data_IF_778011671866
#
_entry.id   IF_778011671866
#
_cell.length_a   1.000
_cell.length_b   1.000
_cell.length_c   1.000
_cell.angle_alpha   90.00
_cell.angle_beta   90.00
_cell.angle_gamma   90.00
#
_symmetry.space_group_name_H-M   'P 1'
#
loop_
_entity.id
_entity.type
_entity.pdbx_description
1 polymer ?
#
# COMPACT_ATOMS: atom_id res chain seq x y z
N UNK A 1 29.39 -36.52 -19.37
CA UNK A 1 28.53 -34.79 -19.81
C UNK A 1 27.80 -35.02 -19.37
N UNK A 2 27.79 -33.99 -18.17
CA UNK A 2 26.36 -32.99 -17.32
C UNK A 2 26.35 -32.24 -18.15
N UNK A 3 24.49 -32.15 -19.03
CA UNK A 3 24.13 -30.76 -19.67
C UNK A 3 24.62 -29.72 -18.88
N UNK A 4 25.42 -28.67 -19.12
CA UNK A 4 24.76 -27.81 -18.45
C UNK A 4 23.74 -26.87 -18.13
N UNK A 5 23.73 -26.54 -16.96
CA UNK A 5 22.30 -25.75 -16.13
C UNK A 5 22.12 -24.53 -17.29
N UNK A 6 21.06 -24.45 -18.42
CA UNK A 6 20.93 -22.96 -18.48
C UNK A 6 20.43 -21.96 -17.90
N UNK A 7 21.24 -21.32 -16.86
CA UNK A 7 21.12 -20.44 -16.10
C UNK A 7 22.03 -19.46 -15.69
N UNK A 8 22.15 -18.52 -15.54
CA UNK A 8 22.80 -17.35 -16.12
C UNK A 8 23.04 -16.41 -14.25
N UNK A 9 23.47 -16.24 -13.73
CA UNK A 9 23.39 -15.55 -12.54
C UNK A 9 24.23 -14.42 -12.26
N UNK A 10 23.99 -12.76 -12.12
CA UNK A 10 24.69 -12.17 -12.18
C UNK A 10 24.34 -11.22 -10.87
N UNK A 11 25.45 -11.32 -10.17
CA UNK A 11 25.87 -10.52 -8.83
C UNK A 11 26.34 -9.48 -8.68
N UNK A 12 25.30 -8.03 -8.43
CA UNK A 12 26.10 -6.73 -8.34
C UNK A 12 25.02 -5.89 -6.90
N UNK A 13 25.98 -5.10 -7.05
CA UNK A 13 25.47 -4.25 -5.40
C UNK A 13 24.41 -3.62 -5.97
N UNK A 14 23.62 -3.75 -4.57
CA UNK A 14 22.33 -2.93 -4.26
C UNK A 14 22.29 -1.47 -4.85
N UNK A 15 21.65 -0.75 -5.97
CA UNK A 15 21.40 0.80 -6.28
C UNK A 15 21.45 1.64 -5.06
N UNK A 16 20.25 1.18 -4.26
CA UNK A 16 19.91 2.26 -3.45
C UNK A 16 20.14 1.88 -2.00
N UNK A 17 20.72 0.86 -1.54
CA UNK A 17 21.14 0.39 -0.13
C UNK A 17 22.58 -0.07 0.17
N UNK A 18 23.24 0.55 0.39
CA UNK A 18 24.88 0.28 0.34
C UNK A 18 25.56 -1.44 0.95
N UNK A 19 24.85 -1.64 1.81
CA UNK A 19 25.23 -3.46 1.87
C UNK A 19 24.49 -4.12 1.32
N UNK A 20 23.04 -3.96 0.78
CA UNK A 20 22.48 -5.03 0.01
C UNK A 20 22.96 -5.40 -0.88
N UNK A 21 23.06 -6.88 -1.48
CA UNK A 21 23.42 -7.25 -2.80
C UNK A 21 22.08 -7.77 -3.82
N UNK A 22 22.03 -7.46 -4.96
CA UNK A 22 21.13 -7.83 -6.07
C UNK A 22 21.31 -8.72 -6.92
N UNK A 23 20.81 -9.99 -7.19
CA UNK A 23 21.22 -10.61 -8.03
C UNK A 23 20.27 -10.92 -9.47
N UNK A 24 20.70 -10.77 -10.60
CA UNK A 24 19.63 -10.80 -11.45
C UNK A 24 20.12 -12.10 -12.27
N UNK A 25 18.99 -13.08 -12.63
CA UNK A 25 18.54 -14.40 -13.44
C UNK A 25 17.87 -14.48 -14.91
N UNK A 26 19.01 -15.02 -15.67
CA UNK A 26 18.54 -15.49 -17.09
C UNK A 26 19.08 -16.78 -17.60
N UNK A 27 18.31 -17.14 -18.52
CA UNK A 27 18.42 -18.71 -19.28
C UNK A 27 16.66 -19.25 -18.71
N UNK A 28 16.63 -20.50 -19.25
CA UNK A 28 15.34 -21.23 -19.80
C UNK A 28 15.14 -21.98 -18.53
N UNK A 29 16.19 -22.80 -17.57
CA UNK A 29 16.27 -22.75 -16.36
C UNK A 29 16.80 -22.20 -15.30
N UNK A 30 16.58 -20.74 -14.90
CA UNK A 30 16.95 -19.72 -14.13
C UNK A 30 15.98 -20.01 -12.56
N UNK A 31 14.97 -20.83 -12.83
CA UNK A 31 13.80 -21.18 -11.75
C UNK A 31 15.15 -22.37 -10.74
N UNK A 32 16.11 -22.95 -11.47
CA UNK A 32 16.97 -23.40 -10.31
C UNK A 32 18.20 -22.71 -9.70
N UNK A 33 18.20 -21.80 -9.92
CA UNK A 33 18.88 -20.13 -9.79
C UNK A 33 18.20 -19.98 -8.51
N UNK A 34 16.93 -19.67 -8.77
CA UNK A 34 16.19 -18.95 -7.83
C UNK A 34 15.88 -19.92 -6.53
N UNK A 35 15.59 -21.21 -6.72
CA UNK A 35 15.65 -22.08 -5.77
C UNK A 35 16.97 -22.23 -4.72
N UNK A 36 18.31 -22.12 -5.46
CA UNK A 36 19.20 -22.41 -4.64
C UNK A 36 19.24 -20.81 -3.73
N UNK A 37 19.19 -19.69 -4.42
CA UNK A 37 18.82 -18.41 -3.65
C UNK A 37 18.19 -18.22 -2.53
N UNK A 38 17.35 -18.61 -2.80
CA UNK A 38 15.88 -18.49 -1.88
C UNK A 38 16.40 -19.05 -0.70
N UNK A 39 17.16 -20.79 -0.83
CA UNK A 39 17.60 -21.43 0.62
C UNK A 39 18.59 -20.75 1.35
N UNK A 40 19.56 -19.99 0.01
CA UNK A 40 20.56 -18.96 0.85
C UNK A 40 20.44 -17.72 1.61
N UNK A 41 18.81 -17.36 1.71
CA UNK A 41 17.77 -16.26 2.79
C UNK A 41 17.78 -14.99 1.01
N UNK A 42 17.82 -15.26 -0.19
CA UNK A 42 17.67 -14.22 -1.03
C UNK A 42 15.89 -13.93 -1.12
N UNK A 43 15.48 -12.51 -1.34
CA UNK A 43 14.30 -12.37 -1.28
C UNK A 43 14.21 -12.39 -2.39
N UNK A 44 13.16 -12.73 -3.51
CA UNK A 44 12.60 -12.32 -4.62
C UNK A 44 11.50 -11.03 -4.28
N UNK A 45 12.65 -10.07 -5.05
CA UNK A 45 12.26 -8.72 -5.52
C UNK A 45 11.48 -8.53 -6.99
N UNK A 46 11.64 -8.80 -8.08
CA UNK A 46 10.80 -8.87 -9.03
C UNK A 46 10.93 -10.21 -9.73
N UNK A 47 10.49 -10.74 -11.43
CA UNK A 47 10.26 -11.67 -12.04
C UNK A 47 12.15 -11.81 -12.44
N UNK A 48 12.85 -12.71 -11.99
CA UNK A 48 14.08 -12.95 -12.42
C UNK A 48 15.13 -12.21 -11.56
N UNK A 49 14.73 -11.47 -10.40
CA UNK A 49 15.83 -11.12 -9.75
C UNK A 49 15.39 -11.42 -8.19
N UNK A 50 16.26 -11.38 -7.73
CA UNK A 50 16.54 -11.70 -6.01
C UNK A 50 17.05 -10.47 -5.44
N UNK A 51 17.16 -10.42 -4.17
CA UNK A 51 17.88 -9.40 -3.58
C UNK A 51 18.35 -10.17 -2.23
N UNK A 52 19.55 -9.96 -1.64
CA UNK A 52 20.00 -9.98 -0.31
C UNK A 52 20.38 -8.90 0.38
N UNK A 53 19.16 -9.22 1.65
CA UNK A 53 19.47 -7.86 2.82
C UNK A 53 19.61 -8.43 4.20
N UNK A 54 20.69 -7.96 4.66
CA UNK A 54 21.09 -8.60 6.26
C UNK A 54 21.42 -7.58 7.54
N UNK A 55 20.42 -7.78 8.70
CA UNK A 55 20.79 -7.01 9.78
C UNK A 55 22.80 -7.43 10.26
N UNK A 56 23.11 -7.79 9.66
CA UNK A 56 24.10 -7.90 9.67
C UNK A 56 25.46 -7.19 9.53
N UNK A 57 24.94 -6.77 8.03
CA UNK A 57 25.61 -6.19 6.77
C UNK A 57 27.01 -6.91 6.29
N UNK A 58 26.83 -7.99 6.33
CA UNK A 58 28.08 -9.11 5.43
C UNK A 58 27.42 -9.81 4.30
N UNK A 59 26.35 -9.18 3.78
CA UNK A 59 25.84 -9.47 2.19
C UNK A 59 26.72 -9.87 1.19
N UNK A 60 28.04 -8.98 1.45
CA UNK A 60 28.91 -9.58 0.13
C UNK A 60 29.37 -10.82 0.53
N UNK A 61 30.17 -10.97 1.83
CA UNK A 61 30.18 -12.30 2.07
C UNK A 61 29.64 -13.08 1.84
N UNK A 62 28.49 -13.22 2.34
CA UNK A 62 27.20 -14.10 1.77
C UNK A 62 27.24 -14.45 0.63
N UNK A 63 26.98 -13.38 -0.77
CA UNK A 63 26.54 -13.27 -2.12
C UNK A 63 28.05 -14.20 -2.83
N UNK A 64 28.97 -13.81 -1.91
CA UNK A 64 29.93 -14.63 -2.30
C UNK A 64 30.09 -15.54 -2.16
N UNK A 65 29.76 -16.06 -0.87
CA UNK A 65 29.25 -17.87 -0.62
C UNK A 65 28.24 -18.20 -1.70
N UNK A 66 27.39 -17.93 -1.55
CA UNK A 66 26.01 -18.32 -2.17
C UNK A 66 26.72 -18.47 -4.01
N UNK A 67 27.49 -17.73 -4.77
CA UNK A 67 28.31 -17.68 -5.98
C UNK A 67 29.27 -19.18 -6.16
N UNK A 68 29.98 -19.45 -4.76
CA UNK A 68 30.08 -20.57 -4.89
C UNK A 68 29.84 -21.70 -4.96
N UNK A 69 28.51 -22.20 -4.33
CA UNK A 69 27.65 -22.99 -4.18
C UNK A 69 26.79 -23.33 -5.87
N UNK A 70 26.47 -21.86 -6.28
CA UNK A 70 25.95 -22.10 -7.45
C UNK A 70 26.72 -23.03 -8.70
N UNK A 71 28.48 -21.92 -9.02
CA UNK A 71 29.10 -22.46 -9.57
C UNK A 71 29.98 -23.85 -9.19
N UNK A 72 29.49 -24.61 -8.39
CA UNK A 72 29.51 -25.95 -7.91
C UNK A 72 28.66 -26.69 -9.14
N UNK A 73 27.34 -26.13 -8.68
CA UNK A 73 25.77 -26.93 -9.28
C UNK A 73 26.33 -26.73 -10.83
N UNK A 74 27.11 -25.99 -11.59
CA UNK A 74 27.05 -25.79 -12.93
C UNK A 74 26.15 -24.83 -13.28
N UNK A 75 26.01 -23.96 -12.24
CA UNK A 75 25.22 -22.77 -12.60
C UNK A 75 26.65 -21.55 -12.95
N UNK A 76 26.42 -20.52 -14.37
CA UNK A 76 27.40 -19.63 -14.45
C UNK A 76 26.80 -18.08 -13.75
N UNK A 77 27.70 -17.65 -13.03
CA UNK A 77 27.93 -16.49 -12.13
C UNK A 77 28.93 -15.81 -12.48
N UNK A 78 28.16 -14.70 -12.99
CA UNK A 78 28.89 -12.79 -12.97
C UNK A 78 28.91 -12.49 -11.69
N UNK A 79 29.87 -12.02 -11.07
CA UNK A 79 29.62 -10.83 -10.07
C UNK A 79 30.51 -9.66 -10.48
N UNK A 80 29.79 -8.46 -10.58
CA UNK A 80 30.17 -7.05 -10.96
C UNK A 80 31.68 -6.76 -10.42
N UNK A 81 32.49 -5.83 -10.76
CA UNK A 81 33.59 -5.21 -10.22
C UNK A 81 33.47 -4.51 -9.12
N UNK A 82 32.30 -3.72 -8.93
CA UNK A 82 32.14 -3.08 -7.91
C UNK A 82 31.48 -4.29 -6.57
N UNK A 83 30.66 -5.32 -6.95
CA UNK A 83 30.31 -6.09 -6.11
C UNK A 83 31.82 -7.08 -5.39
N UNK A 84 32.52 -7.50 -6.44
CA UNK A 84 34.01 -7.97 -5.92
C UNK A 84 34.97 -6.85 -4.78
N UNK A 85 34.77 -5.71 -5.43
CA UNK A 85 35.55 -5.08 -4.55
C UNK A 85 35.13 -5.15 -3.17
N UNK A 86 33.35 -4.72 -2.95
CA UNK A 86 32.80 -4.55 -1.64
C UNK A 86 33.44 -6.45 -0.96
N UNK A 87 33.35 -7.59 -2.11
CA UNK A 87 33.83 -8.55 -1.10
C UNK A 87 35.26 -8.75 -0.64
N UNK A 88 35.58 -8.00 -1.19
CA UNK A 88 37.73 -8.07 -0.79
C UNK A 88 37.60 -6.85 0.22
N UNK A 89 36.89 -6.13 0.32
CA UNK A 89 37.12 -5.08 1.14
C UNK A 89 36.93 -5.40 2.95
N UNK A 90 38.24 -5.27 3.50
CA UNK A 90 38.65 -5.49 4.81
C UNK A 90 37.55 -4.83 5.64
N UNK A 91 36.47 -5.27 6.34
CA UNK A 91 35.93 -4.23 7.00
C UNK A 91 36.00 -4.84 8.24
N UNK A 92 36.34 -4.24 9.31
CA UNK A 92 36.39 -4.75 10.91
C UNK A 92 35.00 -4.31 11.83
N UNK A 93 34.19 -4.59 12.57
CA UNK A 93 33.22 -4.00 13.16
C UNK A 93 33.64 -3.38 14.57
N UNK A 94 33.95 -2.07 14.17
CA UNK A 94 34.89 -1.21 14.96
C UNK A 94 33.99 -1.64 16.29
N UNK A 95 34.67 -1.95 17.53
CA UNK A 95 33.77 -2.67 19.14
C UNK A 95 32.71 -3.25 18.81
N UNK A 96 33.30 -4.52 18.36
CA UNK A 96 32.56 -5.79 18.62
C UNK A 96 32.37 -5.92 20.21
N UNK A 97 30.65 -6.06 20.66
CA UNK A 97 31.09 -6.06 22.24
C UNK A 97 31.83 -7.35 22.65
N UNK A 98 32.09 -8.57 21.73
CA UNK A 98 32.98 -9.89 22.00
C UNK A 98 34.20 -9.65 21.44
N UNK A 99 35.66 -8.97 21.83
CA UNK A 99 36.49 -8.41 21.39
C UNK A 99 37.36 -9.83 20.94
N UNK A 100 36.94 -10.77 21.64
CA UNK A 100 38.16 -11.74 21.81
C UNK A 100 37.51 -12.66 20.69
N UNK A 101 36.79 -12.87 19.99
CA UNK A 101 35.76 -13.59 18.53
C UNK A 101 37.18 -13.10 17.89
N UNK A 102 37.05 -14.23 16.49
CA UNK A 102 37.66 -14.21 15.64
C UNK A 102 36.73 -13.73 14.33
N UNK A 103 36.23 -12.90 13.04
CA UNK A 103 35.98 -12.63 12.07
C UNK A 103 35.02 -14.02 11.64
N UNK A 104 35.44 -15.05 11.66
CA UNK A 104 34.46 -16.24 11.29
C UNK A 104 34.36 -16.61 12.55
N UNK A 105 34.10 -16.44 13.64
CA UNK A 105 33.29 -16.64 14.66
C UNK A 105 32.03 -15.83 14.86
N UNK A 106 32.36 -13.99 14.67
CA UNK A 106 31.82 -13.35 14.79
C UNK A 106 30.48 -13.66 13.34
N UNK A 107 30.88 -13.85 12.71
CA UNK A 107 30.32 -14.34 11.06
C UNK A 107 28.92 -14.98 11.48
N UNK A 108 29.46 -16.26 12.38
CA UNK A 108 28.68 -17.13 13.11
C UNK A 108 27.49 -16.83 13.71
N UNK A 109 27.84 -15.79 14.75
CA UNK A 109 27.21 -15.82 15.81
C UNK A 109 25.81 -14.37 14.84
N UNK A 110 26.55 -13.46 13.94
CA UNK A 110 26.18 -12.51 13.14
C UNK A 110 24.38 -13.54 12.57
N UNK A 111 25.29 -14.59 11.86
CA UNK A 111 24.28 -15.53 10.88
C UNK A 111 22.97 -16.15 12.09
N UNK A 112 23.37 -16.65 13.12
CA UNK A 112 22.20 -17.11 13.90
C UNK A 112 21.59 -15.67 14.00
N UNK A 113 22.26 -14.92 14.52
CA UNK A 113 21.25 -13.55 15.04
C UNK A 113 20.39 -13.16 13.82
N UNK A 114 20.65 -13.49 12.74
CA UNK A 114 19.84 -13.15 11.24
C UNK A 114 19.25 -13.87 11.19
N UNK A 115 19.20 -15.39 11.48
CA UNK A 115 18.02 -16.54 11.14
C UNK A 115 17.04 -16.30 12.28
N UNK A 116 17.10 -16.08 13.44
CA UNK A 116 16.01 -15.28 14.52
C UNK A 116 15.34 -14.14 13.95
N UNK A 117 15.93 -13.05 12.95
CA UNK A 117 15.02 -12.14 12.25
C UNK A 117 14.26 -12.62 11.66
N UNK A 118 14.72 -13.63 10.41
CA UNK A 118 13.99 -14.35 9.63
C UNK A 118 12.91 -14.79 10.37
N UNK A 119 13.22 -15.72 11.58
CA UNK A 119 12.35 -16.63 11.98
C UNK A 119 10.82 -15.46 12.67
N UNK A 120 11.17 -14.69 13.24
CA UNK A 120 10.06 -13.63 13.64
C UNK A 120 9.52 -13.25 12.11
N UNK A 121 10.34 -12.92 11.40
CA UNK A 121 9.80 -11.97 9.95
C UNK A 121 8.82 -12.45 9.58
N UNK A 122 8.91 -14.41 9.16
CA UNK A 122 8.44 -15.11 8.25
C UNK A 122 7.07 -15.53 9.78
N UNK A 123 6.93 -15.05 10.58
CA UNK A 123 6.29 -15.50 11.33
C UNK A 123 6.02 -17.41 12.11
N UNK A 124 7.50 -17.61 12.03
CA UNK A 124 8.10 -18.70 12.27
C UNK A 124 8.33 -18.94 13.78
N UNK A 125 8.97 -17.47 14.20
CA UNK A 125 9.34 -17.69 15.80
C UNK A 125 8.05 -16.17 16.36
N UNK A 126 6.81 -16.94 16.81
CA UNK A 126 6.03 -15.78 17.84
C UNK A 126 6.64 -15.30 18.77
N UNK A 127 6.92 -13.94 19.05
CA UNK A 127 7.40 -13.08 19.99
C UNK A 127 6.24 -13.13 21.18
N UNK A 128 5.71 -13.46 22.34
CA UNK A 128 4.70 -13.30 23.19
C UNK A 128 5.05 -11.71 23.72
N UNK A 129 6.27 -11.49 23.90
CA UNK A 129 6.79 -9.94 25.21
C UNK A 129 7.91 -9.79 24.72
N UNK A 130 8.40 -8.96 25.27
CA UNK A 130 9.66 -7.83 25.11
C UNK A 130 10.03 -6.91 26.26
N UNK A 131 10.84 -6.63 26.65
CA UNK A 131 11.44 -6.19 28.05
C UNK A 131 12.50 -4.98 27.78
N UNK A 132 13.27 -4.58 28.10
CA UNK A 132 14.58 -3.76 28.35
C UNK A 132 15.00 -4.15 29.49
N UNK A 133 16.40 -4.61 29.48
CA UNK A 133 17.10 -5.18 31.11
C UNK A 133 17.88 -4.27 31.80
N UNK A 134 17.84 -3.31 31.03
CA UNK A 134 18.88 -2.09 31.35
C UNK A 134 20.12 -1.98 30.50
N UNK A 135 20.43 -2.54 29.50
CA UNK A 135 21.46 -2.73 28.69
C UNK A 135 21.06 -2.63 27.33
N UNK A 136 19.78 -3.81 26.81
CA UNK A 136 18.81 -4.13 25.38
C UNK A 136 18.27 -4.51 25.48
N UNK A 137 17.02 -4.86 24.17
CA UNK A 137 16.22 -5.73 24.28
C UNK A 137 16.34 -6.99 24.90
N UNK A 138 15.56 -7.48 25.64
CA UNK A 138 15.23 -9.20 25.82
C UNK A 138 13.64 -9.53 25.50
N UNK A 139 13.13 -10.24 25.14
CA UNK A 139 12.43 -11.03 24.27
C UNK A 139 11.47 -12.44 25.28
N UNK A 140 10.71 -12.87 24.79
CA UNK A 140 10.31 -14.16 25.14
C UNK A 140 9.42 -14.34 24.05
N UNK A 141 9.39 -15.87 23.13
CA UNK A 141 8.65 -16.58 22.05
C UNK A 141 8.57 -17.44 21.91
N UNK A 142 7.97 -18.09 21.75
CA UNK A 142 7.50 -19.60 20.84
C UNK A 142 7.88 -19.93 19.62
N UNK A 143 8.38 -21.16 18.96
CA UNK A 143 8.84 -21.56 17.67
C UNK A 143 7.43 -22.16 17.26
N UNK A 144 6.51 -22.45 16.02
CA UNK A 144 5.18 -23.00 15.83
C UNK A 144 5.26 -23.89 15.26
N UNK A 145 6.73 -24.63 15.28
CA UNK A 145 6.37 -25.95 14.39
C UNK A 145 6.25 -26.63 15.63
N UNK A 146 5.81 -28.23 15.07
CA UNK A 146 5.60 -29.17 15.99
C UNK A 146 6.17 -29.56 17.61
N UNK A 147 7.50 -29.11 17.17
CA UNK A 147 8.01 -29.73 18.39
C UNK A 147 7.92 -28.09 18.69
N UNK A 148 7.88 -26.75 19.11
CA UNK A 148 8.12 -25.48 19.30
C UNK A 148 8.62 -25.16 20.76
N UNK A 149 9.75 -25.25 20.42
CA UNK A 149 10.20 -24.49 22.05
C UNK A 149 10.38 -23.27 21.81
N UNK A 150 10.34 -22.55 23.41
CA UNK A 150 10.01 -21.47 23.62
C UNK A 150 11.30 -20.65 24.34
N UNK A 151 11.49 -19.62 23.55
CA UNK A 151 12.60 -19.07 23.90
C UNK A 151 12.58 -17.76 24.80
N UNK A 152 14.22 -17.38 25.13
CA UNK A 152 13.92 -15.90 25.65
C UNK A 152 15.33 -15.28 24.41
N UNK A 153 15.16 -14.42 24.13
CA UNK A 153 16.21 -13.99 23.36
C UNK A 153 16.85 -12.83 24.30
N UNK A 154 18.13 -12.47 24.21
CA UNK A 154 18.74 -11.31 24.58
C UNK A 154 19.69 -10.42 23.56
N UNK A 155 19.81 -9.30 23.11
CA UNK A 155 20.45 -8.74 22.04
C UNK A 155 19.40 -8.19 20.75
N UNK A 156 20.14 -7.10 20.26
CA UNK A 156 19.03 -6.36 18.88
C UNK A 156 20.20 -6.58 17.66
N UNK A 157 19.45 -6.93 16.98
CA UNK A 157 20.44 -6.74 15.11
C UNK A 157 20.94 -8.14 15.20
N UNK A 158 22.41 -8.42 15.17
CA UNK A 158 23.41 -9.08 14.48
C UNK A 158 23.88 -9.48 16.14
N UNK A 159 23.45 -9.23 17.21
CA UNK A 159 23.76 -9.39 18.54
C UNK A 159 22.66 -10.44 18.95
N UNK A 160 21.46 -10.45 18.14
CA UNK A 160 20.34 -11.42 18.85
C UNK A 160 20.62 -12.69 19.18
N UNK A 161 20.21 -13.10 20.53
CA UNK A 161 20.52 -14.48 20.71
C UNK A 161 19.59 -15.32 21.66
N UNK A 162 19.72 -16.73 21.05
CA UNK A 162 18.97 -17.75 22.21
C UNK A 162 19.59 -17.20 23.65
N UNK A 163 19.13 -16.93 24.60
CA UNK A 163 19.40 -16.50 26.20
C UNK A 163 18.82 -18.28 26.90
N UNK A 164 17.78 -18.45 26.69
CA UNK A 164 17.28 -19.58 27.97
C UNK A 164 16.18 -20.41 26.80
N UNK A 165 15.79 -21.95 26.89
CA UNK A 165 15.20 -22.39 26.04
C UNK A 165 14.25 -23.09 26.77
N UNK A 166 13.15 -23.46 26.98
CA UNK A 166 11.51 -23.74 27.41
C UNK A 166 11.02 -24.97 27.02
N UNK A 167 10.04 -25.91 27.16
CA UNK A 167 9.56 -26.69 26.76
C UNK A 167 8.22 -26.46 26.84
N UNK A 168 7.52 -24.90 27.20
CA UNK A 168 6.39 -24.61 26.99
C UNK A 168 6.27 -23.52 27.06
N UNK A 169 5.35 -22.63 26.41
CA UNK A 169 5.11 -21.10 26.29
C UNK A 169 4.95 -20.74 27.69
N UNK A 170 3.86 -21.04 28.64
CA UNK A 170 3.42 -21.15 30.26
C UNK A 170 4.74 -20.74 30.95
N UNK A 171 6.21 -21.63 30.87
CA UNK A 171 7.30 -21.83 31.56
C UNK A 171 8.00 -20.69 31.01
N UNK A 172 8.06 -20.57 29.70
CA UNK A 172 8.82 -19.12 29.43
C UNK A 172 8.52 -17.99 29.89
N UNK A 173 7.10 -18.19 29.87
CA UNK A 173 6.39 -16.23 30.06
C UNK A 173 6.57 -16.56 31.77
N UNK A 174 6.16 -17.07 32.43
CA UNK A 174 6.30 -16.93 33.74
C UNK A 174 7.81 -16.80 34.71
N UNK A 175 9.05 -17.36 33.96
CA UNK A 175 10.82 -17.15 33.92
C UNK A 175 10.92 -15.94 33.45
N UNK A 176 9.63 -15.28 32.58
CA UNK A 176 10.37 -13.85 31.48
C UNK A 176 9.86 -12.93 32.92
N UNK A 177 8.41 -12.84 33.01
CA UNK A 177 7.99 -12.08 34.07
C UNK A 177 8.41 -11.82 35.38
N UNK A 178 9.02 -12.80 35.90
CA UNK A 178 9.65 -13.01 37.10
C UNK A 178 10.95 -11.92 36.75
N UNK A 179 11.48 -11.88 35.72
CA UNK A 179 12.90 -11.27 36.27
C UNK A 179 12.55 -9.38 35.26
N UNK A 180 11.60 -9.52 34.34
CA UNK A 180 11.32 -8.30 33.89
C UNK A 180 9.84 -7.73 34.00
N UNK A 181 9.18 -7.81 34.78
CA UNK A 181 7.67 -7.67 34.74
C UNK A 181 7.49 -6.12 34.97
N UNK A 182 8.34 -5.36 35.19
CA UNK A 182 8.29 -3.61 35.29
C UNK A 182 8.52 -3.52 34.20
N UNK A 183 8.96 -3.74 33.19
CA UNK A 183 9.50 -2.66 31.75
C UNK A 183 8.50 -4.24 30.76
N UNK A 184 7.84 -4.98 31.31
CA UNK A 184 7.16 -5.95 30.00
C UNK A 184 6.24 -5.38 29.25
N UNK A 185 6.07 -5.42 28.04
CA UNK A 185 5.53 -5.15 27.11
C UNK A 185 5.21 -5.81 26.20
N UNK A 186 3.66 -6.41 25.59
CA UNK A 186 3.31 -7.10 24.89
C UNK A 186 4.43 -7.42 23.30
N UNK A 187 4.96 -8.48 22.41
CA UNK A 187 5.47 -8.48 21.56
C UNK A 187 5.20 -7.64 20.65
N UNK A 188 6.03 -8.10 18.96
CA UNK A 188 7.45 -7.74 19.31
C UNK A 188 7.79 -6.40 19.72
N UNK A 189 9.22 -6.52 20.23
CA UNK A 189 10.13 -5.10 19.71
C UNK A 189 10.18 -4.56 19.25
N UNK A 190 9.50 -2.75 19.22
CA UNK A 190 10.20 -1.98 17.89
C UNK A 190 10.84 -2.34 16.93
N UNK A 191 10.99 -2.40 15.79
CA UNK A 191 12.17 -2.37 14.72
C UNK A 191 13.36 -1.41 14.83
N UNK A 192 14.46 -2.15 15.07
CA UNK A 192 15.62 -0.93 14.70
C UNK A 192 15.88 -0.60 13.68
N UNK A 193 16.33 0.78 13.53
CA UNK A 193 16.53 1.20 12.13
C UNK A 193 17.46 0.11 10.92
N UNK A 194 18.77 -0.62 11.66
CA UNK A 194 18.94 -1.95 11.20
C UNK A 194 18.05 -2.75 10.36
N UNK A 195 16.91 -3.05 11.19
CA UNK A 195 15.52 -4.27 10.67
C UNK A 195 15.05 -3.68 9.95
N UNK A 196 14.74 -2.29 9.84
CA UNK A 196 13.97 -1.62 9.17
C UNK A 196 14.61 -1.30 7.56
N UNK A 197 16.03 -0.92 7.66
CA UNK A 197 17.04 -0.75 6.10
C UNK A 197 16.77 -1.95 5.68
N UNK A 198 17.07 -3.29 6.53
CA UNK A 198 17.11 -4.74 5.96
C UNK A 198 16.16 -5.00 4.91
N UNK A 199 14.32 -4.98 5.79
CA UNK A 199 13.22 -4.97 5.34
C UNK A 199 13.19 -3.70 4.37
N UNK A 200 13.06 -2.96 4.02
CA UNK A 200 13.17 -1.62 3.49
C UNK A 200 13.84 -2.39 1.89
N UNK A 201 15.08 -3.25 1.80
CA UNK A 201 16.35 -3.74 0.81
C UNK A 201 15.68 -4.65 0.05
N UNK A 202 14.61 -5.24 1.24
CA UNK A 202 14.00 -6.71 0.33
C UNK A 202 12.80 -6.45 -0.56
N UNK A 203 12.08 -4.93 -0.39
CA UNK A 203 10.96 -4.97 -0.47
C UNK A 203 10.59 -4.26 -1.76
N UNK A 204 12.16 -4.13 -2.69
CA UNK A 204 11.51 -3.30 -3.82
C UNK A 204 10.92 -4.36 -5.23
N UNK A 205 9.56 -3.86 -5.45
CA UNK A 205 9.34 -3.72 -6.53
C UNK A 205 9.52 -2.29 -6.76
N UNK A 206 10.39 -2.39 -7.91
CA UNK A 206 10.86 -0.90 -8.64
C UNK A 206 11.37 0.29 -8.11
N UNK A 207 12.77 0.06 -7.96
CA UNK A 207 13.43 1.19 -7.88
C UNK A 207 14.89 0.98 -9.00
N UNK A 208 14.98 0.22 -10.49
CA UNK A 208 15.99 0.77 -11.32
C UNK A 208 15.62 0.04 -12.76
N UNK A 209 14.80 0.90 -13.23
CA UNK A 209 15.37 0.94 -14.62
C UNK A 209 16.01 2.09 -15.17
N UNK A 210 16.80 2.52 -14.99
CA UNK A 210 18.59 2.69 -15.77
C UNK A 210 18.61 2.09 -17.17
N UNK A 211 17.56 1.99 -17.65
CA UNK A 211 18.17 1.55 -19.29
C UNK A 211 17.02 2.87 -19.80
N UNK A 212 18.05 3.48 -20.72
CA UNK A 212 17.33 4.75 -21.30
C UNK A 212 16.45 5.59 -20.26
N UNK A 213 16.51 6.90 -20.04
CA UNK A 213 14.73 7.71 -19.49
C UNK A 213 14.15 7.16 -20.42
N UNK A 214 13.14 6.92 -19.72
CA UNK A 214 11.93 6.71 -20.35
C UNK A 214 11.40 8.28 -20.10
N UNK A 215 11.17 8.55 -21.26
CA UNK A 215 10.80 10.45 -21.82
C UNK A 215 9.26 10.25 -20.42
N UNK A 216 9.79 11.58 -19.60
CA UNK A 216 8.78 12.09 -18.36
C UNK A 216 7.46 11.54 -19.01
N UNK A 217 7.04 10.68 -18.63
CA UNK A 217 5.14 10.45 -18.57
C UNK A 217 5.04 11.94 -18.34
N UNK A 218 4.35 12.44 -19.47
CA UNK A 218 3.72 13.67 -19.32
C UNK A 218 2.71 14.13 -18.67
N UNK A 219 2.78 14.53 -17.26
CA UNK A 219 1.63 14.76 -16.31
C UNK A 219 1.31 16.04 -17.05
N UNK A 220 -0.11 16.07 -16.85
CA UNK A 220 -0.83 17.01 -17.17
C UNK A 220 -1.72 17.59 -16.17
N UNK A 221 -1.68 18.69 -15.77
CA UNK A 221 -2.21 19.75 -14.72
C UNK A 221 -3.76 19.69 -15.59
N UNK A 222 -5.04 18.74 -14.77
CA UNK A 222 -6.13 18.69 -14.86
C UNK A 222 -7.01 19.15 -13.63
N UNK A 223 -8.24 19.65 -14.08
CA UNK A 223 -9.46 19.75 -12.96
C UNK A 223 -9.39 18.81 -11.92
N UNK A 224 -9.76 18.77 -10.70
CA UNK A 224 -8.93 17.69 -9.82
C UNK A 224 -10.12 16.13 -10.24
N UNK A 225 -11.17 16.46 -10.65
CA UNK A 225 -12.41 15.50 -10.91
C UNK A 225 -11.89 14.46 -12.10
N UNK A 226 -10.77 15.11 -12.32
CA UNK A 226 -9.97 14.28 -13.59
C UNK A 226 -8.76 13.46 -13.56
N UNK A 227 -8.35 14.22 -12.24
CA UNK A 227 -7.03 13.58 -12.05
C UNK A 227 -6.67 12.21 -11.57
N UNK A 228 -5.73 11.86 -11.62
CA UNK A 228 -5.34 10.36 -11.18
C UNK A 228 -5.72 9.83 -9.36
N UNK A 229 -5.99 9.11 -8.93
CA UNK A 229 -6.70 7.98 -7.91
C UNK A 229 -4.89 8.67 -6.81
N UNK A 230 -3.76 7.75 -7.64
CA UNK A 230 -2.96 8.48 -6.16
C UNK A 230 -2.58 7.29 -5.73
N UNK A 231 -1.62 7.27 -4.44
CA UNK A 231 -1.06 6.24 -3.43
C UNK A 231 -2.37 6.60 -2.64
N UNK A 232 -3.44 5.89 -2.50
CA UNK A 232 -4.53 5.94 -1.13
C UNK A 232 -3.80 5.25 0.19
N UNK A 233 -2.38 4.38 -0.47
CA UNK A 233 -2.39 4.24 1.09
C UNK A 233 -1.14 4.96 1.84
N UNK A 234 -0.43 5.13 0.80
CA UNK A 234 0.14 5.94 1.25
C UNK A 234 0.21 7.96 1.91
N UNK A 235 -1.16 8.36 1.48
CA UNK A 235 -2.23 8.98 1.82
C UNK A 235 -2.82 8.79 2.97
N UNK A 236 -3.05 8.02 3.19
CA UNK A 236 -3.69 7.21 5.06
C UNK A 236 -2.60 7.08 5.96
N UNK A 237 -1.35 6.53 5.22
CA UNK A 237 -0.18 6.64 6.48
C UNK A 237 0.21 7.81 7.11
N UNK A 238 0.38 8.78 5.80
CA UNK A 238 0.90 10.03 6.44
C UNK A 238 -0.02 10.78 7.25
N UNK A 239 -1.50 10.43 6.70
CA UNK A 239 -2.33 11.34 8.02
C UNK A 239 -2.21 11.17 9.35
N UNK A 240 -2.02 9.31 8.96
CA UNK A 240 -2.49 8.89 10.40
C UNK A 240 -0.82 9.16 11.35
N UNK A 241 0.53 9.40 10.60
CA UNK A 241 1.43 10.00 11.10
C UNK A 241 1.70 11.60 11.72
N UNK A 242 0.82 12.20 10.82
CA UNK A 242 0.40 13.37 11.07
C UNK A 242 -0.21 13.79 12.48
N UNK A 243 -1.35 12.71 12.98
CA UNK A 243 -2.30 13.07 13.16
C UNK A 243 -2.25 11.83 14.53
N UNK A 244 -1.64 12.41 15.47
CA UNK A 244 -1.49 11.33 16.62
C UNK A 244 -2.95 10.95 17.23
N UNK A 245 -3.71 11.63 17.32
CA UNK A 245 -5.18 11.21 17.69
C UNK A 245 -5.51 10.04 17.12
N UNK A 246 -5.40 9.80 16.10
CA UNK A 246 -5.71 8.23 14.86
C UNK A 246 -5.04 7.06 15.24
N UNK A 247 -5.17 6.19 15.82
CA UNK A 247 -4.68 4.83 16.07
C UNK A 247 -4.74 3.63 15.06
N UNK A 248 -3.95 3.64 14.12
CA UNK A 248 -4.01 2.52 13.23
C UNK A 248 -4.20 0.94 13.32
N UNK A 249 -4.89 0.27 12.85
CA UNK A 249 -5.42 -1.01 13.15
C UNK A 249 -5.56 -1.37 11.90
N UNK A 250 -4.95 -2.41 11.91
CA UNK A 250 -5.09 -3.49 10.13
C UNK A 250 -5.76 -4.94 10.22
N UNK A 251 -6.05 -5.47 9.79
CA UNK A 251 -6.95 -6.60 9.61
C UNK A 251 -5.94 -7.47 9.45
N UNK A 252 -6.10 -8.96 10.05
CA UNK A 252 -4.91 -9.59 9.70
C UNK A 252 -4.56 -9.81 8.54
N UNK A 253 -5.51 -10.01 7.44
CA UNK A 253 -5.05 -10.44 5.85
C UNK A 253 -4.08 -9.31 5.14
N UNK A 254 -4.30 -8.28 6.13
CA UNK A 254 -3.87 -6.45 5.75
C UNK A 254 -4.04 -6.02 4.74
N UNK A 255 -5.77 -7.22 3.95
CA UNK A 255 -6.38 -6.20 2.98
C UNK A 255 -6.96 -5.06 3.56
N UNK A 256 -7.44 -4.69 4.98
CA UNK A 256 -8.01 -3.45 5.39
C UNK A 256 -7.07 -2.90 5.97
N UNK A 257 -7.23 -1.62 6.31
CA UNK A 257 -6.82 -0.93 7.43
C UNK A 257 -8.07 0.14 8.00
N UNK A 258 -7.98 0.02 9.15
CA UNK A 258 -9.09 1.29 10.32
C UNK A 258 -8.14 1.97 10.88
N UNK A 259 -8.02 3.32 10.70
CA UNK A 259 -7.92 4.64 11.58
C UNK A 259 -8.96 5.07 12.40
N UNK A 260 -8.69 4.71 13.56
CA UNK A 260 -9.73 5.47 14.80
C UNK A 260 -9.18 6.48 15.24
N UNK A 261 -9.67 7.34 15.93
CA UNK A 261 -9.59 8.46 16.07
C UNK A 261 -9.69 8.28 18.01
N UNK A 262 -8.96 8.81 18.59
CA UNK A 262 -9.02 8.28 20.19
C UNK A 262 -10.20 8.53 21.00
N UNK A 263 -11.29 9.37 20.31
CA UNK A 263 -12.39 9.54 21.04
C UNK A 263 -13.73 7.98 20.53
N UNK A 264 -13.27 7.20 19.73
CA UNK A 264 -13.69 5.88 18.88
C UNK A 264 -14.59 6.53 18.21
N UNK A 265 -15.24 7.63 18.14
CA UNK A 265 -16.76 8.23 17.36
C UNK A 265 -16.11 8.22 16.02
N UNK A 266 -15.12 8.30 15.46
CA UNK A 266 -14.64 8.77 14.59
C UNK A 266 -14.19 7.28 13.55
N UNK A 267 -13.94 7.10 12.47
CA UNK A 267 -13.53 5.82 11.94
C UNK A 267 -12.97 6.23 10.31
N UNK A 268 -12.23 5.87 9.82
CA UNK A 268 -11.92 5.65 8.71
C UNK A 268 -11.17 4.34 8.18
N UNK A 269 -12.23 3.83 7.40
CA UNK A 269 -11.78 2.52 7.15
C UNK A 269 -11.35 2.52 5.55
N UNK A 270 -9.89 1.47 5.05
CA UNK A 270 -9.82 1.52 3.72
C UNK A 270 -9.31 0.23 3.53
N UNK A 271 -10.14 -0.06 2.39
CA UNK A 271 -9.61 -1.02 1.81
C UNK A 271 -8.71 -1.44 0.58
N UNK A 272 -7.54 -2.04 0.89
CA UNK A 272 -6.19 -2.13 0.12
C UNK A 272 -6.38 -3.19 -1.17
N UNK A 273 -6.10 -2.60 -1.90
CA UNK A 273 -6.24 -3.40 -3.64
C UNK A 273 -7.68 -3.08 -4.45
N UNK A 274 -8.87 -2.91 -3.71
CA UNK A 274 -9.77 -2.27 -3.97
C UNK A 274 -10.59 -2.01 -5.12
N UNK A 275 -10.51 -2.86 -6.15
CA UNK A 275 -11.06 -2.31 -7.78
C UNK A 275 -11.59 -0.87 -7.80
N UNK A 276 -11.16 0.09 -8.88
CA UNK A 276 -10.90 1.16 -9.19
C UNK A 276 -12.53 1.69 -8.80
N UNK A 277 -13.79 0.66 -9.20
CA UNK A 277 -15.29 1.59 -9.05
C UNK A 277 -15.73 0.57 -8.14
N UNK A 278 -15.34 0.12 -7.35
CA UNK A 278 -15.42 -0.80 -5.91
C UNK A 278 -15.98 0.44 -4.70
N UNK A 279 -16.11 0.05 -3.47
CA UNK A 279 -15.67 0.64 -2.51
C UNK A 279 -14.43 0.52 -1.46
N UNK A 280 -13.77 1.90 -1.71
CA UNK A 280 -12.29 1.44 -1.31
C UNK A 280 -11.76 2.17 0.36
N UNK A 281 -13.08 2.93 0.55
CA UNK A 281 -12.81 4.04 1.59
C UNK A 281 -14.40 4.27 2.31
N UNK A 282 -14.38 3.99 3.38
CA UNK A 282 -15.57 4.07 4.29
C UNK A 282 -15.18 5.27 5.69
N UNK A 283 -15.73 6.05 5.47
CA UNK A 283 -15.57 7.46 6.78
C UNK A 283 -16.81 7.30 7.24
N UNK A 284 -17.10 7.24 9.02
CA UNK A 284 -17.79 7.07 9.77
C UNK A 284 -17.98 7.86 11.18
N UNK A 285 -18.63 8.70 11.29
CA UNK A 285 -19.03 9.20 12.56
C UNK A 285 -19.94 8.61 13.46
N UNK A 286 -19.87 8.72 14.77
CA UNK A 286 -20.58 8.00 15.64
C UNK A 286 -21.06 8.99 17.15
N UNK A 287 -22.22 8.72 18.05
CA UNK A 287 -22.62 9.76 18.81
C UNK A 287 -21.81 8.80 20.03
N UNK A 288 -21.76 8.16 20.31
CA UNK A 288 -21.18 7.15 21.10
C UNK A 288 -20.49 6.33 20.21
N UNK A 289 -18.96 5.84 21.24
CA UNK A 289 -17.98 4.32 20.52
C UNK A 289 -19.13 3.20 20.07
N UNK A 290 -20.27 2.70 20.95
CA UNK A 290 -21.08 1.99 20.54
C UNK A 290 -22.13 2.52 20.02
N UNK A 291 -22.87 3.56 19.64
CA UNK A 291 -23.80 3.77 19.36
C UNK A 291 -23.74 3.62 17.55
N UNK A 292 -25.26 3.72 17.14
CA UNK A 292 -25.38 3.52 15.66
C UNK A 292 -24.58 4.54 15.04
N UNK A 293 -23.93 4.69 13.64
CA UNK A 293 -23.73 5.79 13.05
C UNK A 293 -24.00 7.05 12.18
N UNK A 294 -23.55 7.60 13.18
CA UNK A 294 -24.40 9.25 12.52
C UNK A 294 -24.81 9.83 11.22
N UNK A 295 -23.10 9.73 11.08
CA UNK A 295 -22.97 9.42 9.24
C UNK A 295 -21.92 8.49 8.46
N UNK A 296 -21.84 8.50 7.53
CA UNK A 296 -21.28 7.96 6.59
C UNK A 296 -20.84 8.27 5.57
N UNK A 297 -19.55 8.43 4.97
CA UNK A 297 -19.22 8.83 3.62
C UNK A 297 -18.15 7.51 3.23
N UNK A 298 -18.54 7.34 1.69
CA UNK A 298 -18.05 6.16 1.28
C UNK A 298 -17.03 6.85 -0.11
N UNK A 299 -16.06 6.33 -0.34
CA UNK A 299 -14.98 6.85 -1.54
C UNK A 299 -14.62 5.60 -2.33
N UNK A 300 -14.91 5.23 -3.99
CA UNK A 300 -14.47 4.19 -4.85
C UNK A 300 -13.01 4.19 -4.51
N UNK A 301 -12.07 3.14 -5.06
CA UNK A 301 -10.82 3.43 -5.46
C UNK A 301 -10.24 4.10 -6.38
N UNK A 302 -10.70 4.33 -7.17
CA UNK A 302 -10.60 5.75 -8.35
C UNK A 302 -10.71 7.15 -8.21
N UNK A 303 -11.03 7.01 -6.64
CA UNK A 303 -11.35 8.72 -6.28
C UNK A 303 -9.80 9.44 -6.36
N UNK A 304 -9.33 10.80 -6.70
CA UNK A 304 -8.73 11.27 -6.81
C UNK A 304 -8.02 11.58 -5.49
N UNK A 305 -6.56 12.24 -5.47
CA UNK A 305 -5.78 11.98 -4.30
C UNK A 305 -6.16 13.49 -3.83
N UNK A 306 -6.25 14.19 -4.04
CA UNK A 306 -6.36 15.73 -3.65
C UNK A 306 -7.77 15.61 -2.92
N UNK A 307 -8.54 15.29 -3.32
CA UNK A 307 -10.35 15.00 -2.83
C UNK A 307 -10.15 14.31 -1.71
N UNK A 308 -9.38 13.33 -1.34
CA UNK A 308 -9.64 12.31 -0.19
C UNK A 308 -7.89 13.29 0.67
N UNK A 309 -7.38 13.90 0.31
CA UNK A 309 -6.41 14.73 0.73
C UNK A 309 -7.46 15.91 1.37
N UNK A 310 -8.19 16.34 0.73
CA UNK A 310 -9.32 17.44 1.31
C UNK A 310 -9.97 16.86 2.53
N UNK A 311 -10.86 15.61 2.31
CA UNK A 311 -11.42 14.51 3.06
C UNK A 311 -10.83 14.93 4.37
N UNK A 312 -9.61 14.08 4.37
CA UNK A 312 -8.32 13.34 5.74
C UNK A 312 -8.36 14.85 6.60
N UNK A 313 -8.14 15.80 5.67
CA UNK A 313 -7.70 17.55 6.21
C UNK A 313 -9.06 17.82 7.16
N UNK A 314 -10.24 18.19 6.74
CA UNK A 314 -11.26 18.32 7.15
C UNK A 314 -11.79 17.21 8.41
N UNK A 315 -11.41 16.29 8.27
CA UNK A 315 -11.48 15.13 9.42
C UNK A 315 -10.19 15.46 10.72
N UNK A 316 -8.95 16.24 10.13
CA UNK A 316 -7.82 16.40 11.30
C UNK A 316 -8.67 17.94 11.99
N UNK A 317 -9.06 18.45 11.52
CA UNK A 317 -9.43 19.78 11.45
C UNK A 317 -10.58 19.63 12.96
N UNK A 318 -10.89 18.53 13.64
CA UNK A 318 -12.21 18.39 14.68
C UNK A 318 -13.40 18.71 13.82
N UNK A 319 -13.91 19.16 13.04
CA UNK A 319 -15.35 19.63 12.33
C UNK A 319 -16.01 18.53 11.96
N UNK A 320 -15.13 17.39 12.26
CA UNK A 320 -15.98 16.51 11.88
C UNK A 320 -16.82 15.43 13.09
N UNK A 321 -16.99 16.26 14.47
CA UNK A 321 -17.53 16.08 15.59
C UNK A 321 -18.44 16.60 15.60
N UNK A 322 -18.74 17.75 15.11
CA UNK A 322 -20.18 19.09 15.63
C UNK A 322 -21.00 17.67 15.25
N UNK A 323 -21.62 17.47 16.92
CA UNK A 323 -23.03 16.71 16.45
C UNK A 323 -23.96 17.60 15.43
N UNK A 324 -24.91 16.97 14.92
CA UNK A 324 -25.83 17.59 13.58
C UNK A 324 -26.84 17.77 14.95
N UNK A 325 -27.08 18.67 15.35
CA UNK A 325 -28.52 18.91 16.08
C UNK A 325 -29.01 17.86 15.12
N UNK A 326 -30.05 17.43 15.41
CA UNK A 326 -30.90 16.14 14.36
C UNK A 326 -31.85 16.80 13.21
N UNK A 327 -31.85 17.60 12.75
CA UNK A 327 -32.59 18.83 11.82
C UNK A 327 -32.16 18.25 10.76
N UNK A 328 -33.27 17.80 10.11
CA UNK A 328 -33.25 17.44 8.65
C UNK A 328 -32.28 18.31 7.94
N UNK A 329 -31.56 18.24 6.78
CA UNK A 329 -30.62 19.13 6.00
C UNK A 329 -32.11 19.63 5.03
N UNK A 330 -31.63 20.92 5.43
CA UNK A 330 -32.49 22.27 4.75
C UNK A 330 -31.99 22.85 3.83
N UNK A 331 -33.22 23.59 2.89
CA UNK A 331 -32.54 24.04 1.74
C UNK A 331 -31.45 24.90 1.37
N UNK A 332 -31.73 26.15 2.85
CA UNK A 332 -30.05 26.57 3.22
C UNK A 332 -29.05 26.14 3.35
N UNK A 333 -28.68 25.03 3.88
CA UNK A 333 -27.92 24.10 4.24
C UNK A 333 -27.45 23.47 2.68
N UNK A 334 -28.30 22.87 2.07
CA UNK A 334 -28.06 22.28 0.65
C UNK A 334 -27.63 23.63 -0.20
N UNK A 335 -27.87 25.11 -0.33
CA UNK A 335 -27.18 25.90 -1.07
C UNK A 335 -26.28 26.25 -0.49
N UNK A 336 -25.64 26.76 0.84
CA UNK A 336 -24.40 26.47 1.35
C UNK A 336 -23.29 25.56 1.06
N UNK A 337 -23.81 24.38 0.96
CA UNK A 337 -22.48 23.69 0.63
C UNK A 337 -22.63 23.42 -1.10
N UNK A 338 -23.24 23.95 -1.96
CA UNK A 338 -23.20 23.86 -2.96
C UNK A 338 -23.06 25.10 -3.71
N UNK A 339 -22.72 26.39 -3.11
CA UNK A 339 -22.86 27.69 -3.29
C UNK A 339 -21.00 28.19 -3.93
N UNK A 340 -19.94 27.07 -3.48
CA UNK A 340 -18.93 26.81 -4.41
C UNK A 340 -18.86 26.34 -5.60
N UNK A 341 -19.87 25.67 -6.26
CA UNK A 341 -19.82 24.80 -7.44
C UNK A 341 -20.62 26.05 -8.36
N UNK A 342 -21.74 26.75 -8.20
CA UNK A 342 -22.81 27.84 -8.34
C UNK A 342 -21.77 28.95 -8.85
N UNK A 343 -20.87 29.66 -8.37
CA UNK A 343 -19.83 30.30 -8.36
C UNK A 343 -18.99 30.08 -9.25
N UNK A 344 -18.62 29.25 -9.31
CA UNK A 344 -17.53 27.98 -10.79
C UNK A 344 -18.53 28.07 -11.53
N UNK A 345 -19.27 28.64 -12.01
CA UNK A 345 -20.32 28.25 -12.95
C UNK A 345 -21.04 27.02 -13.24
N UNK A 346 -21.28 26.09 -12.53
CA UNK A 346 -21.73 24.78 -12.74
C UNK A 346 -22.89 24.79 -12.31
N UNK A 347 -23.66 23.99 -13.76
CA UNK A 347 -25.28 24.34 -13.50
C UNK A 347 -26.11 23.23 -12.96
N UNK A 348 -26.67 23.82 -12.12
CA UNK A 348 -28.02 22.94 -11.83
C UNK A 348 -28.90 22.89 -12.59
N UNK A 349 -29.76 21.78 -12.57
CA UNK A 349 -30.97 20.98 -12.60
C UNK A 349 -31.43 20.48 -11.32
N UNK A 350 -33.04 20.62 -11.28
CA UNK A 350 -34.16 20.28 -10.47
C UNK A 350 -34.82 19.22 -11.20
N UNK A 351 -34.49 17.91 -10.91
CA UNK A 351 -35.32 16.91 -11.86
C UNK A 351 -36.16 15.71 -10.61
N UNK A 352 -37.50 16.20 -10.47
CA UNK A 352 -38.24 15.81 -9.58
C UNK A 352 -37.51 15.55 -8.42
N UNK A 353 -37.08 14.26 -7.98
CA UNK A 353 -36.39 14.44 -6.34
C UNK A 353 -34.85 14.60 -6.20
N UNK A 354 -34.45 14.93 -7.25
CA UNK A 354 -32.95 14.81 -7.24
C UNK A 354 -32.44 16.42 -7.14
N UNK A 355 -31.60 17.05 -7.44
CA UNK A 355 -31.05 18.50 -7.36
C UNK A 355 -29.23 18.00 -7.76
N UNK A 356 -29.53 18.73 -8.72
CA UNK A 356 -28.05 18.06 -9.15
C UNK A 356 -27.27 19.27 -10.17
N UNK A 357 -25.81 19.07 -9.69
CA UNK A 357 -24.98 20.45 -10.46
C UNK A 357 -23.93 19.66 -11.04
N UNK A 358 -23.92 20.23 -12.12
CA UNK A 358 -22.77 19.40 -13.34
C UNK A 358 -21.92 20.31 -13.62
N UNK A 359 -20.48 19.62 -13.90
CA UNK A 359 -19.43 20.66 -14.30
C UNK A 359 -19.68 21.58 -16.25
N UNK A 360 -19.00 22.12 -16.12
CA UNK A 360 -19.07 23.28 -17.62
C UNK A 360 -18.87 21.96 -18.65
N UNK A 361 -17.78 21.15 -18.42
CA UNK A 361 -17.52 19.78 -19.80
C UNK A 361 -18.32 18.58 -19.27
N UNK A 362 -19.34 19.02 -18.29
CA UNK A 362 -20.57 17.78 -18.42
C UNK A 362 -19.66 16.67 -17.70
N UNK A 363 -18.20 16.02 -17.24
CA UNK A 363 -17.44 15.55 -16.99
C UNK A 363 -17.65 14.92 -15.50
N UNK A 364 -18.12 15.64 -14.44
CA UNK A 364 -18.70 15.60 -13.42
C UNK A 364 -19.99 15.95 -12.47
N UNK A 365 -19.92 15.83 -11.71
CA UNK A 365 -21.08 16.51 -10.68
C UNK A 365 -21.41 16.24 -9.21
N UNK A 366 -22.46 16.45 -8.81
CA UNK A 366 -23.07 16.57 -7.06
C UNK A 366 -24.39 16.41 -7.51
N UNK A 367 -24.69 15.64 -6.89
CA UNK A 367 -26.07 15.09 -6.96
C UNK A 367 -26.84 14.89 -5.30
N UNK A 368 -27.52 15.37 -4.92
CA UNK A 368 -28.44 15.75 -3.97
C UNK A 368 -30.41 15.12 -3.44
N UNK A 369 -30.43 14.05 -3.23
CA UNK A 369 -31.82 12.99 -3.22
C UNK A 369 -32.49 14.02 -1.89
N UNK A 370 -33.18 15.11 -2.11
CA UNK A 370 -34.12 15.91 -1.48
C UNK A 370 -35.30 14.81 -1.29
N UNK A 371 -35.54 13.59 -1.54
CA UNK A 371 -36.28 12.40 -0.92
C UNK A 371 -35.90 11.45 0.29
N UNK A 372 -34.77 10.87 -0.20
CA UNK A 372 -33.87 10.43 1.05
C UNK A 372 -33.78 11.33 2.03
N UNK A 373 -33.81 12.58 1.90
CA UNK A 373 -32.57 13.88 2.97
C UNK A 373 -34.31 14.01 3.81
N UNK A 374 -35.47 13.90 3.33
CA UNK A 374 -36.79 14.06 3.90
C UNK A 374 -36.74 12.52 5.14
N UNK A 375 -36.60 11.67 4.21
CA UNK A 375 -36.78 10.18 5.01
C UNK A 375 -35.58 8.98 5.18
N UNK A 376 -35.10 9.66 6.50
CA UNK A 376 -33.35 9.12 6.29
C UNK A 376 -33.87 8.09 6.96
N UNK A 377 -32.78 7.04 6.25
CA UNK A 377 -32.62 5.65 6.93
C UNK A 377 -31.08 5.47 7.05
N UNK A 378 -30.63 4.77 7.45
CA UNK A 378 -29.05 4.36 7.85
C UNK A 378 -28.55 3.57 6.78
N UNK A 379 -27.84 4.44 6.27
CA UNK A 379 -26.70 4.19 5.33
C UNK A 379 -27.21 4.50 3.54
N UNK A 380 -28.15 4.72 3.50
CA UNK A 380 -28.96 5.47 2.22
C UNK A 380 -27.77 6.94 1.76
N UNK A 381 -27.64 6.74 0.58
CA UNK A 381 -26.83 7.94 0.14
C UNK A 381 -27.89 8.93 -0.40
N UNK A 382 -27.68 10.15 0.43
CA UNK A 382 -28.21 11.39 0.16
C UNK A 382 -27.47 12.44 -0.56
N UNK A 383 -25.98 12.56 -0.80
CA UNK A 383 -25.11 12.70 -1.98
C UNK A 383 -24.49 11.86 -2.34
N UNK A 384 -24.29 12.44 -3.71
CA UNK A 384 -23.65 11.35 -4.80
C UNK A 384 -22.71 13.08 -4.70
N UNK A 385 -21.51 12.48 -5.34
CA UNK A 385 -20.30 12.90 -5.82
C UNK A 385 -19.40 12.44 -6.71
N UNK A 386 -19.54 12.65 -8.22
CA UNK A 386 -18.61 11.96 -9.35
C UNK A 386 -17.77 12.39 -10.28
N UNK A 387 -17.13 11.47 -11.06
CA UNK A 387 -16.96 11.92 -12.50
C UNK A 387 -16.92 10.66 -13.68
N UNK A 388 -17.14 11.37 -14.69
CA UNK A 388 -17.51 10.34 -15.44
C UNK A 388 -18.87 10.78 -16.11
N UNK A 389 -19.64 9.85 -17.61
CA UNK A 389 -20.45 10.23 -18.19
C UNK A 389 -21.88 10.01 -17.05
N UNK A 390 -22.06 9.24 -16.53
CA UNK A 390 -23.26 9.78 -15.81
C UNK A 390 -22.88 8.63 -14.15
N UNK A 391 -23.83 9.68 -13.66
CA UNK A 391 -23.68 8.74 -12.03
C UNK A 391 -24.36 7.59 -11.93
N UNK A 392 -25.25 7.08 -12.45
CA UNK A 392 -26.24 5.76 -12.73
C UNK A 392 -25.66 4.92 -13.74
N UNK A 393 -24.46 5.08 -14.93
CA UNK A 393 -23.68 4.28 -15.45
C UNK A 393 -22.47 4.17 -15.62
N UNK A 394 -21.70 3.57 -14.59
CA UNK A 394 -20.56 3.87 -14.20
C UNK A 394 -19.41 4.74 -14.57
N UNK A 395 -19.78 5.59 -13.33
CA UNK A 395 -18.89 6.67 -12.66
C UNK A 395 -17.76 6.18 -13.19
N UNK A 396 -16.52 6.54 -13.77
CA UNK A 396 -15.07 6.76 -13.42
C UNK A 396 -14.55 6.53 -11.68
N UNK A 397 -14.78 7.41 -10.95
CA UNK A 397 -14.85 7.65 -9.35
C UNK A 397 -16.22 7.75 -9.01
N UNK A 398 -16.94 7.39 -7.62
CA UNK A 398 -17.64 8.35 -6.65
C UNK A 398 -17.23 8.70 -5.22
N UNK A 399 -17.91 9.41 -4.77
CA UNK A 399 -18.31 9.75 -3.42
C UNK A 399 -19.80 9.92 -3.48
N UNK A 400 -20.05 8.94 -1.75
CA UNK A 400 -21.34 8.90 -1.31
C UNK A 400 -21.83 9.33 -0.17
N UNK A 401 -22.40 9.97 0.24
CA UNK A 401 -22.46 10.24 1.43
C UNK A 401 -23.43 10.37 1.77
N UNK A 402 -24.49 10.58 3.53
CA UNK A 402 -25.71 9.80 4.14
C UNK A 402 -26.28 11.37 4.50
N UNK A 403 -27.66 11.55 4.85
CA UNK A 403 -28.35 12.85 4.83
C UNK A 403 -27.77 13.64 5.93
N UNK A 404 -26.80 12.97 7.32
CA UNK A 404 -26.25 13.65 8.54
C UNK A 404 -25.61 14.09 8.39
N UNK A 405 -24.19 13.57 7.28
CA UNK A 405 -22.90 14.11 6.83
C UNK A 405 -22.75 15.70 6.86
N UNK A 406 -21.48 16.04 7.45
CA UNK A 406 -21.99 17.51 7.65
C UNK A 406 -21.85 18.33 6.36
N UNK A 407 -22.24 19.47 6.71
CA UNK A 407 -22.69 20.28 5.61
C UNK A 407 -21.65 21.37 4.79
N UNK A 408 -20.30 21.49 5.95
CA UNK A 408 -19.42 21.92 5.54
C UNK A 408 -18.29 21.16 4.78
N UNK A 409 -18.06 19.92 5.44
CA UNK A 409 -17.79 18.46 4.69
C UNK A 409 -18.08 18.71 3.21
N UNK A 410 -19.18 18.92 3.22
CA UNK A 410 -20.16 18.74 1.22
C UNK A 410 -19.52 20.48 0.44
N UNK A 411 -19.28 21.52 1.21
CA UNK A 411 -18.76 22.42 0.81
C UNK A 411 -17.03 22.25 0.07
N UNK A 412 -16.54 21.63 1.50
CA UNK A 412 -15.46 21.70 0.80
C UNK A 412 -14.95 20.66 -0.33
N UNK A 413 -15.81 19.70 -0.36
CA UNK A 413 -15.74 18.75 -1.41
C UNK A 413 -15.75 19.67 -2.57
N UNK A 414 -17.11 20.26 -2.39
CA UNK A 414 -17.27 21.05 -3.58
C UNK A 414 -16.40 22.36 -4.07
N UNK A 415 -15.98 22.66 -3.44
CA UNK A 415 -14.59 23.83 -3.33
C UNK A 415 -13.27 23.02 -4.19
N UNK A 416 -13.20 22.32 -3.27
CA UNK A 416 -12.05 21.52 -4.31
C UNK A 416 -12.30 21.01 -5.47
N UNK A 417 -13.45 20.30 -5.82
CA UNK A 417 -14.33 20.44 -6.94
C UNK A 417 -14.18 21.45 -8.07
N UNK A 418 -15.14 22.85 -7.83
CA UNK A 418 -14.58 23.89 -8.59
C UNK A 418 -13.17 24.00 -8.72
N UNK A 419 -12.31 24.55 -7.85
CA UNK A 419 -11.27 25.53 -8.17
C UNK A 419 -10.07 24.79 -8.26
N UNK A 420 -9.94 22.95 -7.11
CA UNK A 420 -8.69 22.76 -7.69
C UNK A 420 -8.27 21.82 -9.11
N UNK A 421 -6.66 21.41 -8.94
CA UNK A 421 -6.49 21.14 -9.84
C UNK A 421 -5.49 19.79 -9.34
N UNK A 422 -5.55 18.99 -9.93
CA UNK A 422 -4.41 17.40 -9.77
C UNK A 422 -3.82 17.16 -10.38
N UNK A 423 -3.16 16.13 -10.81
CA UNK A 423 -2.41 15.74 -11.45
C UNK A 423 -2.50 14.21 -12.32
N UNK A 424 -2.35 13.91 -13.72
CA UNK A 424 -3.03 12.91 -14.67
C UNK A 424 -1.60 12.29 -15.59
N UNK A 425 -1.78 11.27 -15.38
CA UNK A 425 -0.55 10.63 -16.24
C UNK A 425 -1.18 10.40 -17.30
N UNK A 426 -0.71 11.53 -18.46
CA UNK A 426 -0.70 10.90 -19.69
C UNK A 426 0.19 9.94 -20.57
N UNK A 427 -0.76 8.52 -20.91
CA UNK A 427 -0.30 7.60 -21.71
C UNK A 427 -0.32 8.35 -22.98
N UNK A 428 1.14 8.37 -23.63
CA UNK A 428 1.66 8.58 -25.05
C UNK A 428 1.09 6.98 -25.51
N UNK A 429 0.16 6.81 -26.34
CA UNK A 429 -0.27 5.57 -26.93
C UNK A 429 -2.20 5.51 -27.35
N UNK A 430 -2.08 6.34 -28.09
CA UNK A 430 -3.22 6.20 -28.94
C UNK A 430 -3.61 7.94 -29.67
N UNK A 431 -2.84 8.30 -30.67
CA UNK A 431 -2.83 8.72 -32.14
C UNK A 431 -3.75 8.73 -32.75
N UNK A 432 -5.46 8.46 -32.04
CA UNK A 432 -6.21 8.53 -32.63
C UNK A 432 -6.19 9.56 -34.11
N UNK A 433 -5.25 8.82 -35.02
CA UNK A 433 -5.22 9.41 -36.26
C UNK A 433 -6.57 9.34 -37.21
N UNK A 434 -7.16 11.16 -36.80
CA UNK A 434 -8.53 10.93 -37.11
C UNK A 434 -8.45 10.93 -39.26
N UNK A 435 -8.58 9.83 -39.30
CA UNK A 435 -8.67 9.72 -40.62
C UNK A 435 -10.15 9.49 -41.22
N UNK A 436 -10.59 11.42 -41.36
CA UNK A 436 -11.34 11.69 -41.73
C UNK A 436 -11.98 11.41 -42.73
N UNK A 437 -12.60 9.91 -42.78
CA UNK A 437 -13.08 9.55 -44.37
C UNK A 437 -14.21 9.64 -44.77
N UNK A 438 -14.43 11.10 -45.31
CA UNK A 438 -16.05 11.79 -45.77
C UNK A 438 -16.55 10.45 -47.03
N UNK A 439 -17.48 9.49 -46.16
CA UNK A 439 -18.46 9.38 -47.05
C UNK A 439 -19.58 10.00 -47.88
N UNK A 440 -19.82 10.31 -48.90
CA UNK A 440 -20.48 10.96 -49.18
C UNK A 440 -22.34 10.36 -49.23
N UNK A 441 -23.27 10.42 -49.20
CA UNK A 441 -24.60 10.53 -48.40
C UNK A 441 -24.73 10.27 -50.51
N UNK A 442 -25.69 9.24 -50.70
CA UNK A 442 -26.43 8.96 -52.09
C UNK A 442 -27.95 7.96 -51.54
N UNK A 443 -29.00 9.23 -52.27
CA UNK A 443 -30.25 8.36 -51.70
C UNK A 443 -30.32 6.93 -52.95
N UNK A 444 -31.88 6.67 -52.56
CA UNK A 444 -31.80 5.27 -52.84
C UNK A 444 -31.92 5.07 -54.78
N UNK A 445 -32.47 3.73 -55.47
CA UNK A 445 -32.80 3.72 -56.20
C UNK A 445 -33.45 2.21 -56.76
N UNK A 446 -34.88 2.63 -57.31
CA UNK A 446 -35.86 1.25 -57.27
C UNK A 446 -35.65 0.57 -58.13
N UNK A 447 -35.54 -0.78 -57.81
CA UNK A 447 -36.91 -2.06 -58.49
C UNK A 447 -36.67 -2.14 -60.18
N UNK A 448 -36.68 -3.52 -60.64
CA UNK A 448 -37.11 -4.24 -61.56
C UNK A 448 -36.37 -4.31 -62.66
N UNK A 449 -35.98 -5.70 -63.29
CA UNK A 449 -36.67 -7.08 -62.94
C UNK A 449 -36.23 -8.27 -63.31
N UNK A 450 -37.27 -9.13 -63.03
CA UNK A 450 -36.65 -10.97 -63.67
C UNK A 450 -37.10 -11.17 -65.00
N UNK A 451 -36.50 -12.13 -66.11
CA UNK A 451 -37.15 -12.56 -66.36
C UNK A 451 -37.20 -14.33 -66.23
N UNK A 452 -38.16 -15.10 -66.21
CA UNK A 452 -38.08 -16.76 -66.23
C UNK A 452 -37.58 -17.51 -67.70
N UNK A 453 -37.50 -18.32 -67.13
CA UNK A 453 -37.62 -20.16 -68.13
C UNK A 453 -37.85 -21.32 -67.32
N UNK A 454 -39.14 -21.53 -67.80
CA UNK A 454 -39.94 -22.82 -67.04
C UNK A 454 -39.47 -24.56 -67.62
N UNK A 455 -39.40 -25.56 -67.27
CA UNK A 455 -41.01 -25.96 -67.78
C UNK A 455 -41.49 -26.86 -66.65
N UNK A 456 -43.13 -26.54 -66.37
CA UNK A 456 -44.03 -27.58 -66.74
C UNK A 456 -45.62 -27.10 -66.90
#
# INVERSE_FOLDING_TARGET
MTSAIDAHVRLDTHPTHPSAVQAHLTGSQAHIAVTALEADGWSIADPGSLVLARIDHEEPYWANDAAKHLVAEGITVDITPQLRAAIDEEWTWPNYPMPWLTRSEIREVSDQAQRIHDDIHRGQLLIHAHAHDGHTTVAVGTYLDRRGKSVHLHGENHLRQIADTFDSPAQAMLAFERLHAAEMRPGPAPLTDTERDAIAARSMSDVTTATSAPSPAKQETVPVYLADAGNHDALLDTFVDAHGEFEKWSTWSDDTTHAIHESQTLRIERVHGAPDHETAWTVAAYETPVSERMWILTATGATPAPLLQNLLSYLADGDGWDIPDGVPVNEKMVTAATQPLSSAGWKHIVDGRWIRWTSPDDNAGIQFDAFTAQHPSQNQATWTVWAGTSPDHRPTWSITASPQTPSSLIADLSECLAHENGTRQVQQGRELKTTLTSTPSAAPSATVGSPASRPR
#
